data_IF_488756481373
#
_entry.id   IF_488756481373
#
_cell.length_a   1.000
_cell.length_b   1.000
_cell.length_c   1.000
_cell.angle_alpha   90.00
_cell.angle_beta   90.00
_cell.angle_gamma   90.00
#
_symmetry.space_group_name_H-M   'P 1'
#
loop_
_entity.id
_entity.type
_entity.pdbx_description
1 polymer ?
#
# COMPACT_ATOMS: atom_id res chain seq x y z
N UNK A 1 40.15 3.53 17.54
CA UNK A 1 38.82 3.95 16.93
C UNK A 1 38.19 2.66 16.76
N UNK A 2 39.02 1.70 15.83
CA UNK A 2 38.48 0.14 15.75
C UNK A 2 38.34 -0.83 16.90
N UNK A 3 39.52 -0.78 17.92
CA UNK A 3 39.47 -1.61 19.02
C UNK A 3 38.28 -0.88 20.29
N UNK A 4 38.15 0.34 20.13
CA UNK A 4 36.17 0.81 20.57
C UNK A 4 35.23 0.38 20.04
N UNK A 5 34.99 0.12 18.59
CA UNK A 5 34.21 -0.48 17.87
C UNK A 5 33.83 -1.71 18.18
N UNK A 6 34.86 -2.46 17.95
CA UNK A 6 34.64 -3.67 18.62
C UNK A 6 34.39 -4.34 20.05
N UNK A 7 34.42 -3.55 21.02
CA UNK A 7 34.39 -3.52 22.45
C UNK A 7 32.46 -3.03 22.36
N UNK A 8 32.32 -2.55 21.56
CA UNK A 8 30.42 -2.37 21.61
C UNK A 8 29.98 -3.23 20.90
N UNK A 9 30.59 -3.55 20.24
CA UNK A 9 29.28 -4.40 18.55
C UNK A 9 29.51 -5.77 19.62
N UNK A 10 30.78 -6.60 20.14
CA UNK A 10 30.45 -7.66 20.21
C UNK A 10 29.41 -8.14 21.48
N UNK A 11 29.09 -6.83 22.44
CA UNK A 11 28.22 -7.16 23.69
C UNK A 11 26.74 -7.40 23.00
N UNK A 12 26.88 -6.42 21.71
CA UNK A 12 25.26 -6.25 21.20
C UNK A 12 25.16 -7.56 20.49
N UNK A 13 26.11 -8.12 19.73
CA UNK A 13 25.83 -9.56 18.91
C UNK A 13 25.75 -10.78 19.93
N UNK A 14 26.29 -10.66 20.63
CA UNK A 14 25.66 -11.86 22.20
C UNK A 14 24.39 -11.85 22.79
N UNK A 15 24.16 -10.20 22.62
CA UNK A 15 22.51 -10.28 23.19
C UNK A 15 21.48 -10.51 22.32
N UNK A 16 22.29 -10.87 20.71
CA UNK A 16 21.32 -10.66 20.10
C UNK A 16 21.18 -12.16 19.50
N UNK A 17 22.33 -13.19 19.80
CA UNK A 17 22.15 -14.21 19.66
C UNK A 17 21.54 -15.16 21.12
N UNK A 18 21.66 -14.26 22.10
CA UNK A 18 21.06 -14.94 23.62
C UNK A 18 19.49 -14.07 23.52
N UNK A 19 19.21 -13.59 23.03
CA UNK A 19 17.59 -12.78 22.57
C UNK A 19 16.62 -14.11 21.51
N UNK A 20 17.55 -13.93 20.09
CA UNK A 20 17.36 -14.85 19.59
C UNK A 20 17.06 -16.52 19.71
N UNK A 21 18.25 -16.89 20.56
CA UNK A 21 18.12 -18.75 21.35
C UNK A 21 16.25 -18.27 22.07
N UNK A 22 16.35 -17.64 23.30
CA UNK A 22 15.35 -17.31 23.62
C UNK A 22 14.39 -17.32 23.49
N UNK A 23 14.00 -17.02 22.24
CA UNK A 23 12.67 -16.38 21.72
C UNK A 23 12.18 -17.64 20.78
N UNK A 24 12.77 -18.66 20.72
CA UNK A 24 12.63 -19.69 20.37
C UNK A 24 12.51 -20.37 21.25
N UNK A 25 12.40 -20.43 22.07
CA UNK A 25 12.02 -21.57 23.28
C UNK A 25 9.93 -21.47 23.33
N UNK A 26 9.25 -20.79 23.00
CA UNK A 26 8.34 -20.18 22.88
C UNK A 26 7.47 -20.43 21.46
N UNK A 27 6.66 -20.75 20.93
CA UNK A 27 6.07 -20.36 19.76
C UNK A 27 5.46 -19.34 19.27
N UNK A 28 5.90 -18.52 18.00
CA UNK A 28 5.41 -17.39 18.14
C UNK A 28 3.88 -16.95 18.52
N UNK A 29 2.93 -17.61 18.42
CA UNK A 29 1.49 -17.51 18.52
C UNK A 29 1.19 -17.31 19.89
N UNK A 30 2.15 -17.90 20.99
CA UNK A 30 2.18 -17.52 22.11
C UNK A 30 2.15 -16.21 22.97
N UNK A 31 2.70 -15.17 22.27
CA UNK A 31 2.64 -13.86 22.42
C UNK A 31 1.56 -13.50 22.01
N UNK A 32 0.67 -13.85 21.32
CA UNK A 32 -1.00 -13.52 21.27
C UNK A 32 -1.45 -13.04 22.84
N UNK A 33 -1.62 -13.35 23.92
CA UNK A 33 -2.53 -12.65 25.23
C UNK A 33 -1.56 -11.37 25.48
N UNK A 34 -0.09 -11.44 25.01
CA UNK A 34 0.47 -10.30 25.51
C UNK A 34 0.40 -8.76 24.81
N UNK A 35 -0.07 -8.98 23.50
CA UNK A 35 -0.53 -7.74 22.67
C UNK A 35 -1.71 -7.15 23.34
N UNK A 36 -2.85 -7.95 24.33
CA UNK A 36 -3.67 -6.90 25.00
C UNK A 36 -2.90 -5.93 25.36
N UNK A 37 -2.00 -6.18 26.68
CA UNK A 37 -1.23 -5.35 26.99
C UNK A 37 -0.33 -3.80 26.27
N UNK A 38 -0.88 -3.89 24.61
CA UNK A 38 0.01 -3.18 24.21
C UNK A 38 -1.21 -2.17 23.71
N UNK A 39 -0.74 -0.61 23.75
CA UNK A 39 -1.85 -0.01 22.94
C UNK A 39 -1.72 0.02 21.49
N UNK A 40 -2.45 0.36 20.63
CA UNK A 40 -2.77 0.82 18.97
C UNK A 40 -2.96 2.17 19.41
N UNK A 41 -4.00 2.62 19.70
CA UNK A 41 -4.50 3.80 19.62
C UNK A 41 -5.86 3.83 20.63
N UNK A 42 -5.82 4.44 22.06
CA UNK A 42 -6.67 4.99 22.85
C UNK A 42 -8.29 4.27 22.65
N UNK A 43 -8.88 4.91 21.27
CA UNK A 43 -10.06 4.73 20.84
C UNK A 43 -10.34 3.68 20.05
N UNK A 44 -9.43 3.04 19.66
CA UNK A 44 -9.43 1.88 18.93
C UNK A 44 -8.95 0.32 19.93
N UNK A 45 -8.49 0.78 20.60
CA UNK A 45 -8.25 -0.49 21.55
C UNK A 45 -6.37 -1.07 21.89
N UNK A 46 -6.11 -2.55 21.63
CA UNK A 46 -5.11 -2.87 21.81
C UNK A 46 -4.76 -3.58 20.31
N UNK A 47 -3.58 -3.56 20.33
CA UNK A 47 -2.45 -4.50 19.47
C UNK A 47 -3.54 -5.60 18.84
N UNK A 48 -3.96 -6.01 20.68
CA UNK A 48 -4.33 -7.58 20.13
C UNK A 48 -6.42 -7.60 19.17
N UNK A 49 -6.47 -6.50 19.75
CA UNK A 49 -7.84 -5.91 18.92
C UNK A 49 -7.76 -5.71 17.27
N UNK A 50 -6.44 -4.84 17.17
CA UNK A 50 -5.80 -4.68 15.80
C UNK A 50 -5.83 -6.04 15.20
N UNK A 51 -5.10 -6.88 15.91
CA UNK A 51 -4.63 -8.55 15.64
C UNK A 51 -5.91 -9.46 14.97
N UNK A 52 -6.93 -9.41 15.69
CA UNK A 52 -8.48 -9.81 15.37
C UNK A 52 -9.03 -9.68 14.58
N UNK A 53 -8.92 -7.45 13.94
CA UNK A 53 -9.62 -7.29 12.93
C UNK A 53 -8.76 -7.63 11.15
N UNK A 54 -7.30 -7.67 11.58
CA UNK A 54 -6.52 -8.05 10.45
C UNK A 54 -6.75 -9.31 10.16
N UNK A 55 -6.90 -10.20 10.96
CA UNK A 55 -7.09 -11.46 10.47
C UNK A 55 -8.38 -11.97 9.83
N UNK A 56 -9.67 -11.36 10.44
CA UNK A 56 -10.63 -11.28 9.85
C UNK A 56 -10.61 -10.90 8.30
N UNK A 57 -9.71 -9.39 8.46
CA UNK A 57 -10.10 -8.84 7.08
C UNK A 57 -9.02 -9.61 6.14
N UNK A 58 -7.90 -9.62 6.23
CA UNK A 58 -6.73 -10.51 5.95
C UNK A 58 -7.04 -11.75 4.68
N UNK A 59 -8.51 -12.72 5.93
CA UNK A 59 -9.11 -13.67 5.01
C UNK A 59 -10.17 -13.23 4.19
N UNK A 60 -11.02 -12.44 4.54
CA UNK A 60 -11.94 -11.41 3.62
C UNK A 60 -11.08 -11.08 2.12
N UNK A 61 -9.93 -10.41 2.12
CA UNK A 61 -9.34 -10.24 0.88
C UNK A 61 -8.86 -11.32 0.01
N UNK A 62 -8.29 -12.61 0.66
CA UNK A 62 -7.66 -13.20 0.25
C UNK A 62 -8.82 -14.01 -0.36
N UNK A 63 -10.18 -14.02 0.01
CA UNK A 63 -11.16 -14.55 -0.83
C UNK A 63 -11.80 -14.25 -2.00
N UNK A 64 -11.61 -12.48 -1.98
CA UNK A 64 -11.34 -11.72 -2.99
C UNK A 64 -10.80 -12.07 -4.14
N UNK A 65 -9.51 -12.24 -3.44
CA UNK A 65 -8.40 -11.97 -4.70
C UNK A 65 -8.12 -13.32 -4.83
N UNK A 66 -8.26 -14.56 -4.63
CA UNK A 66 -8.32 -16.09 -4.83
C UNK A 66 -6.87 -16.48 -4.40
N UNK A 67 -6.90 -16.07 -3.17
CA UNK A 67 -5.87 -16.48 -2.49
C UNK A 67 -5.85 -17.63 -1.39
N UNK A 68 -5.06 -17.66 -0.52
CA UNK A 68 -5.16 -19.24 0.17
C UNK A 68 -5.88 -18.49 1.77
N UNK A 69 -7.41 -18.87 1.58
CA UNK A 69 -8.06 -18.13 3.18
C UNK A 69 -7.39 -18.42 4.50
N UNK A 70 -7.03 -19.82 4.51
CA UNK A 70 -6.10 -20.17 5.44
C UNK A 70 -5.23 -19.82 6.45
N UNK A 71 -4.40 -19.67 4.91
CA UNK A 71 -2.78 -18.82 5.26
C UNK A 71 -2.75 -17.14 5.45
N UNK A 72 -3.93 -16.84 4.68
CA UNK A 72 -3.95 -15.38 5.32
C UNK A 72 -4.14 -15.12 6.77
N UNK A 73 -5.23 -15.76 7.00
CA UNK A 73 -5.80 -15.88 8.30
C UNK A 73 -5.11 -16.11 9.44
N UNK A 74 -4.10 -17.15 9.20
CA UNK A 74 -2.91 -17.49 9.92
C UNK A 74 -2.10 -16.66 10.01
N UNK A 75 -1.28 -16.07 8.82
CA UNK A 75 -0.74 -14.78 8.76
C UNK A 75 -1.66 -13.60 9.50
N UNK A 76 -2.20 -13.07 9.20
CA UNK A 76 -3.04 -12.36 10.18
C UNK A 76 -3.05 -12.65 11.81
N UNK A 77 -3.71 -13.20 11.98
CA UNK A 77 -3.30 -13.99 13.41
C UNK A 77 -1.99 -13.56 14.22
N UNK A 78 -0.67 -13.64 13.26
CA UNK A 78 0.82 -13.96 13.83
C UNK A 78 1.14 -12.71 13.32
N UNK A 79 0.89 -11.06 12.66
CA UNK A 79 1.18 -10.87 12.26
C UNK A 79 2.25 -9.22 13.43
N UNK A 80 1.31 -10.15 14.41
CA UNK A 80 1.77 -8.64 15.08
C UNK A 80 2.73 -8.97 16.71
N UNK A 81 3.17 -10.33 16.01
CA UNK A 81 3.32 -11.19 17.65
C UNK A 81 4.80 -11.10 17.96
N UNK A 82 5.53 -10.49 17.04
CA UNK A 82 7.04 -10.51 17.27
C UNK A 82 7.14 -9.22 17.45
N UNK A 83 6.35 -8.55 17.78
CA UNK A 83 6.48 -7.13 18.70
C UNK A 83 6.94 -7.33 20.10
N UNK A 84 6.34 -8.76 20.60
CA UNK A 84 6.51 -9.26 21.47
C UNK A 84 7.71 -10.01 22.42
N UNK A 85 8.33 -10.31 21.46
CA UNK A 85 10.07 -10.98 21.47
C UNK A 85 11.01 -10.08 21.81
N UNK A 86 11.72 -10.97 22.60
CA UNK A 86 12.95 -9.82 23.34
C UNK A 86 13.60 -9.11 22.31
N UNK A 87 14.00 -9.65 20.85
CA UNK A 87 14.94 -9.33 19.92
C UNK A 87 14.26 -8.28 19.35
N UNK A 88 12.76 -8.03 19.10
CA UNK A 88 12.22 -6.87 18.22
C UNK A 88 11.77 -5.72 19.86
N UNK A 89 11.87 -6.15 20.94
CA UNK A 89 11.83 -5.13 21.63
C UNK A 89 13.51 -4.16 22.10
N UNK A 90 14.44 -4.96 21.74
CA UNK A 90 15.61 -4.73 22.06
C UNK A 90 16.15 -3.66 20.78
N UNK A 91 16.10 -4.87 19.66
CA UNK A 91 16.43 -4.70 18.11
C UNK A 91 14.76 -4.16 17.12
N UNK A 92 14.23 -3.02 17.63
CA UNK A 92 13.06 -2.50 16.61
C UNK A 92 13.21 -2.95 15.60
N UNK A 93 14.32 -2.58 14.48
CA UNK A 93 14.29 -2.34 13.10
C UNK A 93 14.12 -3.35 12.74
N UNK A 94 14.11 -4.90 13.51
CA UNK A 94 14.10 -6.18 13.05
C UNK A 94 12.03 -6.70 13.03
N UNK A 95 11.76 -5.80 13.18
CA UNK A 95 10.46 -6.03 13.22
C UNK A 95 9.89 -6.45 12.33
N UNK A 96 9.06 -7.63 11.69
CA UNK A 96 8.85 -8.34 10.68
C UNK A 96 9.59 -9.11 9.92
N UNK A 97 10.96 -8.56 10.00
CA UNK A 97 12.42 -9.82 9.23
C UNK A 97 12.05 -10.94 10.90
N UNK A 98 12.14 -11.07 11.74
CA UNK A 98 11.80 -11.64 13.24
C UNK A 98 10.79 -12.63 13.16
N UNK A 99 9.76 -12.20 12.89
CA UNK A 99 8.15 -12.85 13.09
C UNK A 99 8.17 -13.57 11.52
N UNK A 100 8.66 -13.45 10.61
CA UNK A 100 9.25 -14.46 9.44
C UNK A 100 10.15 -15.81 9.78
N UNK A 101 11.13 -15.15 9.94
CA UNK A 101 11.97 -16.44 11.11
C UNK A 101 11.96 -17.12 11.83
N UNK A 102 11.28 -16.36 13.01
CA UNK A 102 10.36 -17.32 14.13
C UNK A 102 9.30 -18.30 13.11
N UNK A 103 8.47 -17.93 12.86
CA UNK A 103 7.25 -18.48 11.84
C UNK A 103 7.86 -19.67 11.26
N UNK A 104 9.08 -19.72 10.46
CA UNK A 104 9.73 -20.74 9.78
C UNK A 104 10.35 -21.58 10.82
N UNK A 105 10.70 -21.25 11.87
CA UNK A 105 11.65 -21.96 13.21
C UNK A 105 10.02 -22.89 13.91
N UNK A 106 8.60 -22.28 13.58
CA UNK A 106 7.80 -22.63 14.05
C UNK A 106 6.85 -23.92 13.71
N UNK A 107 7.62 -23.99 12.24
CA UNK A 107 7.05 -24.80 11.30
C UNK A 107 6.16 -24.32 9.81
N UNK A 108 5.41 -23.22 10.12
CA UNK A 108 4.62 -22.60 9.41
C UNK A 108 4.76 -22.17 8.03
N UNK A 109 3.48 -22.33 6.87
CA UNK A 109 4.00 -22.17 5.63
C UNK A 109 5.01 -21.07 5.40
N UNK A 110 5.82 -21.46 4.35
CA UNK A 110 6.36 -20.19 3.79
C UNK A 110 5.68 -19.33 3.66
N UNK A 111 4.27 -19.19 2.40
CA UNK A 111 3.56 -17.88 2.60
C UNK A 111 3.43 -17.13 3.72
N UNK A 112 3.15 -18.20 4.71
CA UNK A 112 2.62 -16.72 5.76
C UNK A 112 4.13 -16.52 6.22
N UNK A 113 5.15 -17.34 6.33
CA UNK A 113 6.25 -16.74 7.29
C UNK A 113 6.79 -15.17 6.40
N UNK A 114 6.83 -15.58 5.54
CA UNK A 114 7.39 -14.77 4.42
C UNK A 114 6.23 -13.25 4.91
N UNK A 115 4.96 -13.18 5.04
CA UNK A 115 4.25 -12.40 5.01
C UNK A 115 3.95 -11.70 5.87
N UNK A 116 4.56 -12.17 7.28
CA UNK A 116 4.86 -11.30 8.41
C UNK A 116 6.16 -10.34 8.46
N UNK A 117 6.97 -10.49 7.39
CA UNK A 117 7.85 -9.61 6.98
C UNK A 117 7.41 -8.49 6.03
N UNK A 118 6.70 -9.11 4.55
CA UNK A 118 6.37 -8.06 3.69
C UNK A 118 5.08 -7.82 4.00
N UNK A 119 4.47 -7.83 5.09
CA UNK A 119 2.82 -6.98 5.06
C UNK A 119 3.49 -5.31 5.49
N UNK A 120 4.59 -5.04 5.68
CA UNK A 120 4.98 -3.75 6.11
C UNK A 120 5.36 -2.91 4.42
N UNK A 121 5.73 -3.67 3.41
CA UNK A 121 5.93 -3.22 2.52
C UNK A 121 4.72 -2.38 1.24
N UNK A 122 4.56 -1.25 0.95
CA UNK A 122 5.82 -1.11 0.72
C UNK A 122 6.45 0.11 1.42
N UNK A 123 7.05 0.05 2.13
CA UNK A 123 7.71 0.93 2.99
C UNK A 123 8.24 2.47 2.61
N UNK A 124 8.55 2.49 1.39
CA UNK A 124 8.89 3.82 1.04
C UNK A 124 9.05 3.99 -0.38
N UNK A 125 8.67 4.97 -1.05
CA UNK A 125 8.66 5.37 -2.48
C UNK A 125 9.86 4.37 -3.56
N UNK A 126 9.20 3.44 -4.11
CA UNK A 126 10.24 2.14 -5.03
C UNK A 126 10.02 1.32 -4.31
N UNK A 127 10.19 1.30 -2.95
CA UNK A 127 10.46 -0.28 -2.14
C UNK A 127 9.24 -1.30 -2.88
N UNK A 128 9.97 -2.75 -2.91
CA UNK A 128 9.14 -3.96 -3.02
C UNK A 128 7.60 -3.92 -2.87
N UNK A 129 7.43 -4.50 -3.85
CA UNK A 129 5.53 -4.94 -3.31
C UNK A 129 5.39 -6.44 -2.83
N UNK A 130 4.70 -6.77 -1.63
CA UNK A 130 4.66 -8.09 -1.32
C UNK A 130 4.32 -8.72 -2.33
N UNK A 131 5.26 -10.38 -2.11
CA UNK A 131 5.89 -11.29 -3.42
C UNK A 131 4.55 -12.37 -3.68
N UNK A 132 3.79 -12.69 -2.32
CA UNK A 132 2.58 -13.51 -2.46
C UNK A 132 1.56 -13.03 -2.60
N UNK A 133 0.19 -13.72 -3.07
CA UNK A 133 -1.03 -13.87 -2.97
C UNK A 133 -1.52 -13.08 -1.11
N UNK A 134 -0.76 -14.16 -0.13
CA UNK A 134 -1.05 -14.13 1.10
C UNK A 134 -0.50 -12.81 1.92
N UNK A 135 1.36 -12.66 1.70
CA UNK A 135 1.49 -11.13 1.76
C UNK A 135 0.43 -9.74 1.56
N UNK A 136 0.28 -9.99 0.29
CA UNK A 136 -0.66 -8.96 -0.52
C UNK A 136 -1.83 -8.95 0.17
N UNK A 137 -2.61 -9.64 0.79
CA UNK A 137 -4.19 -9.96 1.68
C UNK A 137 -3.19 -9.18 3.10
N UNK A 138 -2.45 -9.88 3.49
CA UNK A 138 -2.06 -9.14 5.09
C UNK A 138 -1.15 -7.57 5.24
N UNK A 139 -1.11 -7.71 3.65
CA UNK A 139 -0.30 -5.73 3.42
C UNK A 139 -1.76 -5.08 3.50
N UNK A 140 -2.28 -5.29 2.48
CA UNK A 140 -3.84 -4.20 2.48
C UNK A 140 -4.54 -4.55 3.38
N UNK A 141 -5.11 -5.83 4.33
CA UNK A 141 -5.38 -5.69 5.72
C UNK A 141 -4.82 -5.09 6.86
N UNK A 142 -3.46 -4.39 6.96
CA UNK A 142 -2.86 -3.81 7.68
C UNK A 142 -2.94 -2.54 8.00
N UNK A 143 -2.97 -2.24 6.51
CA UNK A 143 -2.91 -0.71 6.09
C UNK A 143 -4.78 -0.11 5.87
N UNK A 144 -5.74 -1.03 5.55
CA UNK A 144 -6.62 -0.81 5.48
C UNK A 144 -7.72 -0.43 6.71
N UNK A 145 -7.12 -1.58 8.04
CA UNK A 145 -7.50 -1.08 9.30
C UNK A 145 -7.01 0.33 10.06
N UNK A 146 -6.05 0.36 9.35
CA UNK A 146 -5.42 1.60 9.93
C UNK A 146 -5.87 2.57 9.43
N UNK A 147 -6.53 2.49 8.33
CA UNK A 147 -6.68 3.84 7.53
C UNK A 147 -8.33 4.11 7.88
N UNK A 148 -8.79 2.85 8.39
CA UNK A 148 -10.40 2.71 8.76
C UNK A 148 -10.91 3.16 9.85
N UNK A 149 -9.86 2.94 10.73
CA UNK A 149 -9.89 3.51 12.28
C UNK A 149 -9.48 4.32 12.67
N UNK A 150 -8.48 5.35 11.82
CA UNK A 150 -8.52 6.88 12.20
C UNK A 150 -8.65 7.46 11.55
N UNK A 151 -9.64 7.29 10.30
CA UNK A 151 -10.30 8.58 9.69
C UNK A 151 -11.48 8.18 10.28
N UNK A 152 -11.59 7.28 10.97
CA UNK A 152 -13.13 6.93 11.68
C UNK A 152 -13.30 7.82 13.40
N UNK A 153 -12.30 7.55 13.77
CA UNK A 153 -12.24 8.28 14.99
C UNK A 153 -11.77 9.94 14.43
N UNK A 154 -11.93 10.43 13.56
CA UNK A 154 -11.53 11.93 12.63
C UNK A 154 -10.42 12.22 12.63
N UNK A 155 -9.48 12.06 12.84
CA UNK A 155 -7.78 11.90 13.08
C UNK A 155 -7.41 12.16 11.85
N UNK A 156 -7.43 13.00 10.52
CA UNK A 156 -7.12 12.97 9.30
C UNK A 156 -5.80 13.49 9.07
N UNK A 157 -4.85 12.88 8.22
CA UNK A 157 -3.83 13.88 8.05
C UNK A 157 -4.36 15.45 7.57
N UNK A 158 -3.40 16.21 8.45
CA UNK A 158 -3.84 17.84 8.27
C UNK A 158 -2.29 18.21 7.75
N UNK A 159 -2.20 18.94 6.56
CA UNK A 159 -0.67 19.49 5.92
C UNK A 159 0.45 18.35 5.93
N UNK A 160 1.07 18.72 6.34
CA UNK A 160 2.34 17.63 7.15
C UNK A 160 2.50 17.11 7.99
N UNK A 161 1.60 17.02 8.73
CA UNK A 161 1.33 15.97 9.78
C UNK A 161 0.41 14.86 9.40
N UNK A 162 0.94 13.69 9.66
CA UNK A 162 0.58 12.51 9.32
C UNK A 162 1.27 11.17 10.10
N UNK A 163 0.66 11.73 11.53
CA UNK A 163 1.89 10.70 12.13
C UNK A 163 1.54 9.14 12.26
N UNK A 164 0.72 8.67 11.61
CA UNK A 164 -0.16 7.19 11.41
C UNK A 164 0.48 6.83 10.11
N UNK A 165 1.39 7.83 9.25
CA UNK A 165 2.15 7.33 7.86
C UNK A 165 0.73 6.93 6.90
N UNK A 166 -0.67 8.06 7.14
CA UNK A 166 -1.78 7.42 6.49
C UNK A 166 -1.85 7.66 4.87
N UNK A 167 -0.88 8.68 4.65
CA UNK A 167 -0.51 8.79 3.05
C UNK A 167 -0.01 7.65 2.71
N UNK A 168 1.06 6.78 2.99
CA UNK A 168 2.11 6.15 2.56
C UNK A 168 1.33 4.52 2.73
N UNK A 169 0.32 4.72 3.80
CA UNK A 169 -0.67 3.48 3.47
C UNK A 169 -1.51 3.36 2.71
N UNK A 170 -2.09 4.67 1.97
CA UNK A 170 -2.95 4.56 0.73
C UNK A 170 -2.74 4.10 -0.12
N UNK A 171 -1.59 4.80 -0.14
CA UNK A 171 -0.86 4.73 -1.81
C UNK A 171 -0.24 3.31 -1.65
N UNK A 172 0.09 2.54 -0.72
CA UNK A 172 0.67 1.17 -0.93
C UNK A 172 -0.50 0.10 -1.43
N UNK A 173 -1.63 0.47 -0.76
CA UNK A 173 -3.39 -0.53 -1.12
C UNK A 173 -3.41 -0.37 -2.52
N UNK A 174 -3.18 1.21 -2.91
CA UNK A 174 -2.87 1.40 -4.80
C UNK A 174 -2.39 0.81 -4.89
N UNK A 175 -1.03 1.02 -5.03
CA UNK A 175 0.22 0.09 -5.57
C UNK A 175 -0.20 -1.53 -5.85
N UNK A 176 0.06 -2.36 -4.20
CA UNK A 176 -0.43 -3.47 -4.68
C UNK A 176 -1.34 -3.99 -5.53
N UNK A 177 -2.69 -3.26 -5.19
CA UNK A 177 -3.93 -3.19 -5.82
C UNK A 177 -3.45 -3.63 -7.70
N UNK A 178 -2.66 -2.57 -8.02
CA UNK A 178 -2.39 -2.05 -9.40
C UNK A 178 -1.52 -2.99 -10.07
N UNK A 179 -0.90 -2.40 -9.18
CA UNK A 179 0.84 -3.70 -9.76
C UNK A 179 0.91 -4.94 -9.27
N UNK A 180 -0.20 -5.92 -8.74
CA UNK A 180 -0.76 -7.11 -9.18
C UNK A 180 -1.73 -7.60 -9.56
N UNK A 181 -2.28 -6.32 -9.73
CA UNK A 181 -3.86 -6.62 -10.53
C UNK A 181 -4.19 -7.32 -10.23
N UNK A 182 -4.81 -7.24 -8.66
CA UNK A 182 -5.90 -7.50 -8.04
C UNK A 182 -7.14 -6.95 -8.08
N UNK A 183 -7.92 -7.96 -8.08
CA UNK A 183 -9.46 -7.94 -8.48
C UNK A 183 -10.52 -7.60 -7.28
N UNK A 184 -10.30 -6.03 -6.74
CA UNK A 184 -10.54 -5.47 -5.64
C UNK A 184 -11.11 -4.57 -5.77
N UNK A 185 -12.05 -4.60 -5.10
CA UNK A 185 -13.13 -3.28 -5.26
C UNK A 185 -12.96 -2.04 -4.08
N UNK A 186 -12.45 -0.79 -3.77
CA UNK A 186 -12.18 -0.04 -2.52
C UNK A 186 -12.94 0.29 -1.88
N UNK A 187 -14.70 0.48 -2.67
CA UNK A 187 -16.09 0.55 -1.59
C UNK A 187 -16.06 -0.89 -0.54
N UNK A 188 -16.19 -1.76 -1.57
CA UNK A 188 -16.41 -3.23 -0.37
C UNK A 188 -15.19 -2.96 0.04
N UNK A 189 -14.00 -3.02 -0.16
CA UNK A 189 -12.76 -2.72 0.89
C UNK A 189 -13.10 -2.26 1.82
N UNK A 190 -13.31 -1.25 1.95
CA UNK A 190 -13.30 -0.08 2.84
C UNK A 190 -14.55 -0.61 3.73
N UNK A 191 -15.71 -0.69 3.45
CA UNK A 191 -17.06 -1.31 4.35
C UNK A 191 -16.52 -2.28 5.29
N UNK A 192 -16.08 -3.17 4.49
CA UNK A 192 -15.48 -4.48 5.53
C UNK A 192 -14.31 -4.10 6.25
N UNK A 193 -13.53 -3.45 5.79
CA UNK A 193 -12.38 -2.49 7.36
C UNK A 193 -13.23 -1.78 8.19
N UNK A 194 -14.41 -1.11 8.10
CA UNK A 194 -15.26 -0.61 9.23
C UNK A 194 -16.17 -1.16 9.65
N UNK A 195 -16.50 -1.85 9.20
CA UNK A 195 -17.31 -2.76 9.69
C UNK A 195 -16.55 -3.68 11.18
N UNK A 196 -15.46 -4.19 10.81
CA UNK A 196 -14.79 -4.94 11.91
C UNK A 196 -14.44 -4.27 12.83
N UNK A 197 -14.71 -2.97 13.05
CA UNK A 197 -14.55 -1.90 14.33
C UNK A 197 -15.74 -2.12 14.53
N UNK A 198 -17.02 -2.71 14.32
CA UNK A 198 -18.27 -2.62 15.31
C UNK A 198 -18.41 -0.52 15.23
N UNK A 199 -19.04 -0.62 16.45
CA UNK A 199 -19.47 0.87 17.22
C UNK A 199 -18.44 1.59 17.56
N UNK A 200 -17.11 1.02 17.56
CA UNK A 200 -16.02 1.97 17.59
C UNK A 200 -15.54 3.30 17.14
N UNK A 201 -16.11 3.68 15.81
CA UNK A 201 -15.96 4.64 15.21
C UNK A 201 -17.08 5.54 14.83
N UNK A 202 -16.83 6.59 15.38
CA UNK A 202 -17.86 7.94 15.31
C UNK A 202 -17.69 8.68 14.35
N UNK A 203 -17.37 8.49 12.97
CA UNK A 203 -17.25 9.28 11.89
C UNK A 203 -17.82 8.59 11.19
N UNK A 204 -19.36 8.81 11.24
CA UNK A 204 -20.62 8.27 10.15
C UNK A 204 -20.20 8.18 8.94
N UNK A 205 -19.57 9.45 8.19
CA UNK A 205 -18.68 9.45 6.82
C UNK A 205 -17.36 8.77 6.16
N UNK A 206 -17.16 7.30 7.18
CA UNK A 206 -15.63 7.32 7.14
C UNK A 206 -15.49 6.37 5.78
N UNK A 207 -16.54 5.70 5.17
CA UNK A 207 -16.34 5.53 4.32
C UNK A 207 -16.05 6.26 3.33
N UNK A 208 -16.72 7.00 2.90
CA UNK A 208 -16.08 8.14 2.07
C UNK A 208 -15.27 8.64 2.11
N UNK A 209 -14.97 9.06 3.23
CA UNK A 209 -13.51 9.79 3.49
C UNK A 209 -12.56 9.04 3.03
N UNK A 210 -12.24 7.85 3.75
CA UNK A 210 -11.41 6.75 2.99
C UNK A 210 -11.32 6.67 1.66
N UNK A 211 -12.13 6.38 1.09
CA UNK A 211 -11.95 6.62 -0.64
C UNK A 211 -11.42 7.78 -1.20
N UNK A 212 -12.36 9.00 -0.36
CA UNK A 212 -11.89 10.17 -1.38
C UNK A 212 -10.55 10.60 -1.05
N UNK A 213 -9.92 9.86 0.00
CA UNK A 213 -8.31 10.17 0.39
C UNK A 213 -7.77 8.94 -0.41
N UNK A 214 -8.28 8.05 -0.95
CA UNK A 214 -7.69 6.94 -1.28
C UNK A 214 -7.34 7.90 -2.99
N UNK A 215 -8.62 8.50 -3.43
CA UNK A 215 -8.58 8.81 -4.91
C UNK A 215 -7.49 9.90 -5.00
N UNK A 216 -7.59 10.97 -3.78
CA UNK A 216 -6.46 11.55 -3.64
C UNK A 216 -5.06 11.43 -3.62
N UNK A 217 -4.76 10.17 -3.12
CA UNK A 217 -3.60 9.45 -3.55
C UNK A 217 -3.59 9.02 -4.80
N UNK A 218 -4.49 8.50 -5.55
CA UNK A 218 -4.30 8.06 -6.77
C UNK A 218 -3.57 9.41 -7.46
N UNK A 219 -4.32 10.54 -7.45
CA UNK A 219 -4.05 11.45 -8.85
C UNK A 219 -2.72 11.62 -7.93
N UNK A 220 -1.84 11.55 -6.99
CA UNK A 220 -1.05 12.80 -6.90
C UNK A 220 0.54 11.50 -7.47
N UNK A 221 0.12 10.06 -7.50
CA UNK A 221 0.65 8.69 -7.72
C UNK A 221 0.60 9.16 -9.41
N UNK A 222 -0.63 9.52 -9.82
CA UNK A 222 -0.67 9.31 -11.73
C UNK A 222 -0.03 10.87 -12.10
N UNK A 223 0.16 11.93 -11.40
CA UNK A 223 0.54 13.39 -11.68
C UNK A 223 2.29 13.06 -11.37
N UNK A 224 2.47 12.12 -10.53
CA UNK A 224 4.10 11.77 -10.40
C UNK A 224 4.99 11.26 -11.90
N UNK A 225 4.05 10.12 -12.37
CA UNK A 225 4.03 9.31 -13.16
C UNK A 225 3.99 10.20 -14.49
N UNK A 226 3.63 11.30 -14.49
CA UNK A 226 3.95 12.62 -15.93
C UNK A 226 2.41 12.43 -16.54
N UNK A 227 1.12 11.36 -15.63
CA UNK A 227 -0.12 12.14 -16.79
C UNK A 227 -0.31 13.02 -16.41
N UNK A 228 -1.40 14.09 -17.47
CA UNK A 228 -1.92 15.30 -17.20
C UNK A 228 -2.79 15.66 -16.07
N UNK A 229 -3.36 16.49 -15.73
CA UNK A 229 -4.24 16.84 -14.76
C UNK A 229 -5.80 16.38 -15.57
N UNK A 230 -5.78 16.69 -16.59
CA UNK A 230 -7.18 16.49 -17.40
C UNK A 230 -7.34 14.82 -17.84
N UNK A 231 -6.26 14.66 -18.05
CA UNK A 231 -7.06 13.09 -18.02
C UNK A 231 -7.11 12.40 -17.04
N UNK A 232 -5.91 12.54 -15.76
CA UNK A 232 -6.64 12.38 -14.08
C UNK A 232 -8.12 12.21 -14.04
N UNK A 233 -8.40 13.65 -14.25
CA UNK A 233 -9.95 14.18 -13.98
C UNK A 233 -11.18 13.27 -15.11
N UNK A 234 -10.78 13.12 -15.70
CA UNK A 234 -11.32 12.30 -16.92
C UNK A 234 -12.20 11.03 -16.05
N UNK A 235 -10.85 10.58 -15.91
CA UNK A 235 -11.01 8.82 -14.80
C UNK A 235 -11.44 9.14 -13.34
N UNK A 236 -11.38 9.64 -12.76
CA UNK A 236 -11.51 10.05 -11.72
C UNK A 236 -12.85 10.81 -11.57
N UNK A 237 -13.59 11.53 -12.08
CA UNK A 237 -14.89 11.90 -12.39
C UNK A 237 -16.25 11.19 -12.01
N UNK A 238 -16.07 10.00 -12.45
CA UNK A 238 -16.94 8.90 -12.37
C UNK A 238 -16.79 8.27 -11.05
N UNK A 239 -16.07 8.77 -10.09
CA UNK A 239 -15.84 8.48 -8.89
C UNK A 239 -15.37 6.91 -8.89
N UNK A 240 -14.22 6.45 -9.61
CA UNK A 240 -14.26 4.28 -9.93
C UNK A 240 -13.96 4.02 -8.91
N UNK A 241 -14.21 2.82 -8.30
CA UNK A 241 -13.98 1.68 -6.92
C UNK A 241 -12.64 0.69 -6.85
N UNK A 242 -12.04 0.26 -8.60
CA UNK A 242 -11.36 -0.26 -9.29
C UNK A 242 -9.90 0.32 -9.59
N UNK A 243 -9.30 -0.28 -8.37
CA UNK A 243 -7.74 0.46 -8.74
C UNK A 243 -7.26 -0.35 -10.02
N UNK A 244 -7.18 -1.21 -10.29
CA UNK A 244 -6.44 -1.82 -11.15
C UNK A 244 -7.60 -1.92 -12.90
N UNK A 245 -8.95 -1.22 -12.81
CA UNK A 245 -9.74 -0.67 -13.97
C UNK A 245 -9.18 0.90 -14.26
N UNK A 246 -8.52 1.55 -12.64
CA UNK A 246 -8.44 3.02 -13.13
C UNK A 246 -7.07 3.00 -14.04
N UNK A 247 -6.35 2.30 -13.42
CA UNK A 247 -4.73 2.23 -14.16
C UNK A 247 -5.20 1.78 -15.52
N UNK A 248 -5.89 0.71 -16.26
CA UNK A 248 -6.09 0.42 -17.64
C UNK A 248 -6.84 1.27 -18.11
N UNK A 249 -7.45 2.45 -17.55
CA UNK A 249 -8.51 3.44 -18.09
C UNK A 249 -7.46 4.89 -17.90
N UNK A 250 -6.62 4.92 -17.21
CA UNK A 250 -5.98 5.96 -17.48
C UNK A 250 -5.09 5.51 -18.55
N UNK A 251 -4.41 4.71 -18.69
CA UNK A 251 -3.16 4.43 -20.01
C UNK A 251 -3.89 4.11 -21.25
N UNK A 252 -5.20 4.20 -21.53
CA UNK A 252 -6.30 4.01 -22.35
C UNK A 252 -6.24 5.28 -23.21
N UNK A 253 -7.02 5.93 -22.21
CA UNK A 253 -7.31 8.16 -22.25
C UNK A 253 -6.15 8.53 -22.55
N UNK A 254 -5.07 8.64 -21.30
CA UNK A 254 -3.67 8.97 -22.31
C UNK A 254 -3.20 8.52 -23.36
N UNK A 255 -3.53 6.90 -23.85
CA UNK A 255 -2.57 6.81 -25.20
C UNK A 255 -3.34 7.78 -26.28
N UNK A 256 -5.07 7.15 -26.01
CA UNK A 256 -6.00 8.35 -27.15
C UNK A 256 -6.05 9.51 -27.18
N UNK A 257 -5.60 10.67 -25.99
CA UNK A 257 -5.04 11.71 -26.42
C UNK A 257 -3.71 11.85 -27.00
N UNK A 258 -3.11 11.00 -26.72
CA UNK A 258 -1.72 11.58 -27.48
C UNK A 258 -2.13 10.94 -28.84
N UNK A 259 -2.52 9.98 -29.23
CA UNK A 259 -3.23 9.62 -30.88
C UNK A 259 -3.96 11.16 -31.41
N UNK A 260 -4.61 11.84 -30.53
CA UNK A 260 -5.35 13.16 -31.08
C UNK A 260 -4.75 14.24 -31.38
N UNK A 261 -3.69 14.45 -30.30
CA UNK A 261 -2.67 15.13 -30.75
C UNK A 261 -1.56 15.18 -31.60
N UNK A 262 -1.12 14.06 -31.78
CA UNK A 262 -0.45 13.81 -33.11
C UNK A 262 -0.90 13.51 -34.53
N UNK A 263 -2.67 13.57 -34.51
CA UNK A 263 -3.32 13.84 -35.54
C UNK A 263 -3.54 15.17 -35.77
N UNK A 264 -3.73 15.92 -35.01
CA UNK A 264 -3.75 16.95 -34.74
C UNK A 264 -2.26 18.00 -35.31
N UNK A 265 -1.34 17.44 -34.64
CA UNK A 265 0.32 18.07 -35.35
C UNK A 265 0.23 17.69 -36.64
N UNK A 266 -0.19 16.58 -37.30
CA UNK A 266 -0.01 16.09 -38.65
C UNK A 266 -1.23 17.16 -39.60
N UNK A 267 -2.04 17.28 -39.14
CA UNK A 267 -2.91 18.05 -39.91
C UNK A 267 -2.19 19.48 -40.00
N UNK A 268 -2.08 20.23 -38.72
CA UNK A 268 -1.15 21.18 -38.70
C UNK A 268 -0.02 21.66 -39.82
N UNK A 269 0.65 20.39 -39.75
CA UNK A 269 2.02 20.52 -40.55
C UNK A 269 1.78 20.27 -41.76
N UNK A 270 0.71 19.67 -42.54
CA UNK A 270 0.10 19.31 -43.75
C UNK A 270 -0.40 20.87 -44.04
N UNK A 271 -1.35 21.85 -43.45
CA UNK A 271 -1.60 23.07 -43.65
C UNK A 271 -0.71 24.03 -43.92
N UNK A 272 0.90 24.10 -42.98
CA UNK A 272 1.61 24.70 -43.26
C UNK A 272 2.43 24.40 -44.46
N UNK A 273 2.62 22.85 -45.01
CA UNK A 273 3.24 22.43 -46.41
C UNK A 273 2.56 23.14 -47.21
N UNK A 274 0.69 22.93 -47.34
CA UNK A 274 0.61 23.45 -48.48
C UNK A 274 0.41 25.00 -48.64
N UNK A 275 0.42 26.07 -47.47
CA UNK A 275 0.50 27.25 -47.63
C UNK A 275 2.44 27.28 -48.08
N UNK A 276 3.17 26.66 -48.05
CA UNK A 276 4.64 27.35 -48.15
C UNK A 276 4.37 27.00 -49.77
N UNK A 277 3.64 25.74 -50.29
CA UNK A 277 3.97 25.10 -51.53
C UNK A 277 2.98 26.15 -52.52
N UNK A 278 1.85 27.09 -52.14
CA UNK A 278 1.21 27.92 -52.72
C UNK A 278 1.89 29.17 -52.59
N UNK A 279 2.92 29.21 -51.47
CA UNK A 279 3.91 30.83 -51.84
C UNK A 279 4.36 30.82 -52.51
N UNK A 280 5.46 29.59 -52.08
CA UNK A 280 6.65 29.35 -53.45
C UNK A 280 6.00 29.15 -55.25
N UNK A 281 4.83 28.90 -55.75
CA UNK A 281 4.09 29.17 -56.72
C UNK A 281 3.70 30.59 -57.22
N UNK A 282 4.00 31.45 -56.26
CA UNK A 282 3.02 32.78 -56.51
C UNK A 282 4.59 33.35 -56.70
N UNK A 283 5.37 33.34 -55.79
CA UNK A 283 6.39 33.73 -55.97
C UNK A 283 7.43 33.51 -57.34
N UNK A 284 7.29 31.97 -58.04
CA UNK A 284 7.96 31.33 -59.16
C UNK A 284 6.95 32.42 -60.60
N UNK A 285 5.56 32.42 -60.31
CA UNK A 285 5.32 33.04 -61.38
C UNK A 285 5.17 34.30 -61.12
N UNK A 286 5.66 35.53 -60.25
CA UNK A 286 6.05 36.99 -60.51
C UNK A 286 7.40 36.73 -60.70
N UNK A 287 8.46 36.19 -60.46
CA UNK A 287 9.46 36.43 -60.87
C UNK A 287 9.77 35.64 -62.59
N UNK A 288 8.35 34.93 -62.98
CA UNK A 288 8.83 34.87 -64.48
C UNK A 288 7.77 35.65 -65.53
N UNK A 289 7.20 36.91 -64.58
CA UNK A 289 6.62 37.91 -65.25
C UNK A 289 7.30 38.72 -65.35
#
# INVERSE_FOLDING_TARGET
IISGNEKVVRPRLADAEFFFNTDRKKRLEDNLPRLQTVLFQQQLGTLRDKTDRIQALAGWIAEQIGADVNHATRAGLLSKCDLMTNMVFEFTDTQGVMGMHYARHDGEAEDVAVALNEQYQPRFAGDDLPSNPVACALAIADKMDTLAGIFGIGQHPKGDKDPFALRRAALGVLRIIVEKNLNLDLQTLTEEAVRLYGDKLTNANVVDDVIDFMLGRFRAWYQDEGYTVDTIQAVLARRPTRPADFDARMKAVSHFRTLEAAAALAAANKRVSNILAKSDEVLSDRVNA
#
